data_IF_315430839035
#
_entry.id   IF_315430839035
#
_cell.length_a   1.000
_cell.length_b   1.000
_cell.length_c   1.000
_cell.angle_alpha   90.00
_cell.angle_beta   90.00
_cell.angle_gamma   90.00
#
_symmetry.space_group_name_H-M   'P 1'
#
loop_
_entity.id
_entity.type
_entity.pdbx_description
1 polymer ?
#
# COMPACT_ATOMS: atom_id res chain seq x y z
N UNK A 1 -3.82 -11.19 14.26
CA UNK A 1 -3.37 -12.00 13.19
C UNK A 1 -3.76 -11.60 12.03
N UNK A 2 -2.63 -11.43 10.90
CA UNK A 2 -1.71 -10.75 10.02
C UNK A 2 -2.25 -11.95 8.69
N UNK A 3 -3.93 -12.56 8.35
CA UNK A 3 -4.00 -13.30 7.28
C UNK A 3 -3.18 -13.30 6.05
N UNK A 4 -2.32 -13.58 5.68
CA UNK A 4 -1.47 -13.21 4.36
C UNK A 4 -2.34 -13.63 3.08
N UNK A 5 -3.66 -14.78 3.32
CA UNK A 5 -4.30 -14.99 2.33
C UNK A 5 -5.64 -14.57 1.89
N UNK A 6 -6.06 -13.51 2.54
CA UNK A 6 -6.76 -12.17 2.11
C UNK A 6 -6.39 -11.48 1.48
N UNK A 7 -5.05 -10.73 1.58
CA UNK A 7 -4.15 -9.88 1.12
C UNK A 7 -4.13 -10.17 -0.35
N UNK A 8 -3.77 -11.16 -0.71
CA UNK A 8 -3.77 -12.01 -2.33
C UNK A 8 -4.45 -11.73 -2.85
N UNK A 9 -5.95 -11.67 -2.72
CA UNK A 9 -6.76 -11.69 -3.16
C UNK A 9 -7.52 -10.02 -3.95
N UNK A 10 -6.66 -9.02 -2.74
CA UNK A 10 -7.25 -7.99 -2.50
C UNK A 10 -5.82 -7.26 -3.48
N UNK A 11 -4.97 -7.50 -3.63
CA UNK A 11 -3.34 -7.33 -4.79
C UNK A 11 -3.69 -7.40 -5.73
N UNK A 12 -4.65 -8.47 -6.08
CA UNK A 12 -5.02 -8.96 -7.61
C UNK A 12 -6.64 -7.70 -7.90
N UNK A 13 -6.81 -7.08 -6.70
CA UNK A 13 -8.51 -6.04 -7.50
C UNK A 13 -7.45 -4.87 -8.04
N UNK A 14 -6.69 -4.76 -6.79
CA UNK A 14 -5.67 -3.20 -7.30
C UNK A 14 -4.82 -3.29 -8.27
N UNK A 15 -4.06 -4.55 -8.69
CA UNK A 15 -3.54 -4.47 -10.47
C UNK A 15 -4.20 -4.52 -11.14
N UNK A 16 -6.03 -4.87 -11.33
CA UNK A 16 -6.59 -4.97 -12.33
C UNK A 16 -7.17 -3.33 -12.37
N UNK A 17 -7.35 -2.99 -10.88
CA UNK A 17 -7.85 -1.25 -11.19
C UNK A 17 -6.69 -0.23 -11.98
N UNK A 18 -5.76 -0.86 -12.67
CA UNK A 18 -4.80 0.22 -13.56
C UNK A 18 -5.29 0.60 -15.05
N UNK A 19 -6.58 0.43 -15.56
CA UNK A 19 -6.76 1.25 -16.73
C UNK A 19 -8.19 1.40 -16.84
N UNK A 20 -8.20 2.57 -16.06
CA UNK A 20 -9.74 3.40 -16.42
C UNK A 20 -10.93 3.06 -15.88
N UNK A 21 -11.25 1.98 -14.92
CA UNK A 21 -12.41 1.32 -14.46
C UNK A 21 -12.46 2.34 -13.02
N UNK A 22 -13.66 2.39 -12.76
CA UNK A 22 -13.99 3.30 -11.26
C UNK A 22 -13.89 2.03 -10.67
N UNK A 23 -13.63 1.69 -9.46
CA UNK A 23 -13.34 0.91 -8.07
C UNK A 23 -14.38 1.34 -7.20
N UNK A 24 -15.27 1.02 -6.93
CA UNK A 24 -16.03 0.68 -6.14
C UNK A 24 -15.74 -0.18 -4.62
N UNK A 25 -15.35 1.07 -3.28
CA UNK A 25 -14.55 0.17 -2.26
C UNK A 25 -15.40 0.08 -1.05
N UNK A 26 -17.02 0.61 -1.55
CA UNK A 26 -17.51 0.72 -0.10
C UNK A 26 -18.11 -0.80 0.19
N UNK A 27 -17.41 -1.85 -0.26
CA UNK A 27 -18.30 -3.10 0.17
C UNK A 27 -17.09 -3.78 0.74
N UNK A 28 -15.73 -3.28 1.03
CA UNK A 28 -14.66 -3.86 1.58
C UNK A 28 -14.37 -3.08 3.14
N UNK A 29 -14.03 -3.58 3.97
CA UNK A 29 -13.64 -3.91 5.27
C UNK A 29 -12.30 -2.64 5.23
N UNK A 30 -12.35 -1.49 5.92
CA UNK A 30 -11.13 -0.68 6.16
C UNK A 30 -9.96 -1.17 6.18
N UNK A 31 -10.17 -2.24 7.13
CA UNK A 31 -8.68 -2.55 7.65
C UNK A 31 -7.89 -3.57 5.77
N UNK A 32 -8.42 -4.13 5.37
CA UNK A 32 -8.53 -4.83 3.88
C UNK A 32 -7.90 -3.53 3.10
N UNK A 33 -8.60 -2.21 2.71
CA UNK A 33 -7.69 -1.31 1.71
C UNK A 33 -6.71 -0.43 2.50
N UNK A 34 -6.35 -0.27 4.27
CA UNK A 34 -5.52 -0.13 4.27
C UNK A 34 -4.12 -0.89 4.13
N UNK A 35 -4.26 -2.20 4.51
CA UNK A 35 -3.20 -3.12 4.66
C UNK A 35 -2.64 -3.51 3.15
N UNK A 36 -3.57 -2.76 2.05
CA UNK A 36 -3.19 -2.53 0.23
C UNK A 36 -2.10 -1.62 0.27
N UNK A 37 -3.15 -0.68 0.64
CA UNK A 37 -1.86 0.89 0.38
C UNK A 37 -1.02 0.47 1.24
N UNK A 38 -0.76 0.09 2.14
CA UNK A 38 0.67 -0.16 3.20
C UNK A 38 1.50 -1.22 2.18
N UNK A 39 0.83 -2.04 1.46
CA UNK A 39 1.73 -3.28 0.78
C UNK A 39 2.14 -2.72 -0.37
N UNK A 40 1.32 -1.88 -1.06
CA UNK A 40 1.91 -1.01 -2.23
C UNK A 40 2.88 -0.36 -1.97
N UNK A 41 2.80 1.01 -0.87
CA UNK A 41 4.07 1.59 -0.53
C UNK A 41 5.34 0.89 -0.50
N UNK A 42 5.30 -0.24 0.51
CA UNK A 42 6.09 -1.30 0.29
C UNK A 42 6.81 -2.07 -1.15
N UNK A 43 6.10 -1.99 -1.68
CA UNK A 43 6.67 -2.42 -3.07
C UNK A 43 7.23 -1.75 -4.21
N UNK A 44 7.60 -0.49 -3.74
CA UNK A 44 7.44 0.49 -4.48
C UNK A 44 9.14 0.23 -5.13
N UNK A 45 10.04 0.23 -6.05
CA UNK A 45 11.67 0.19 -6.16
C UNK A 45 12.29 1.49 -5.40
N UNK A 46 11.64 2.66 -4.73
CA UNK A 46 12.36 3.34 -3.72
C UNK A 46 11.08 3.52 -2.91
N UNK A 47 11.78 4.01 -1.56
CA UNK A 47 10.85 4.06 -0.73
C UNK A 47 10.05 5.80 -1.00
N UNK A 48 8.59 6.32 -0.76
CA UNK A 48 8.26 6.83 -0.79
C UNK A 48 9.13 8.55 -0.26
N UNK A 49 9.56 8.34 0.69
CA UNK A 49 10.64 9.48 1.24
C UNK A 49 11.73 9.27 0.47
N UNK A 50 11.91 8.83 -0.63
CA UNK A 50 13.71 8.37 -0.87
C UNK A 50 14.14 8.25 -0.18
N UNK A 51 15.43 7.20 -0.16
CA UNK A 51 16.77 6.79 0.41
C UNK A 51 17.94 7.95 0.85
N UNK A 52 17.58 9.19 -0.31
CA UNK A 52 18.86 10.33 -0.36
C UNK A 52 18.06 11.07 1.32
N UNK A 53 16.95 11.33 1.42
CA UNK A 53 16.66 12.61 2.61
C UNK A 53 16.18 11.16 3.71
N UNK A 54 17.07 9.66 3.61
CA UNK A 54 16.73 8.82 5.06
C UNK A 54 16.93 9.42 6.49
N UNK A 55 18.55 10.21 6.42
CA UNK A 55 19.25 10.61 7.55
C UNK A 55 18.97 11.67 8.06
N UNK A 56 18.07 12.64 7.24
CA UNK A 56 17.58 14.17 7.16
C UNK A 56 15.96 13.73 7.85
N UNK A 57 15.43 12.58 7.69
CA UNK A 57 13.96 12.04 7.89
C UNK A 57 14.75 12.24 10.25
N UNK A 58 15.47 11.15 10.03
CA UNK A 58 15.97 10.63 11.10
C UNK A 58 16.37 11.41 12.02
N UNK A 59 17.33 12.46 11.92
CA UNK A 59 17.40 13.42 12.06
C UNK A 59 16.90 14.52 13.08
N UNK A 60 15.58 14.65 12.17
CA UNK A 60 14.43 15.44 12.43
C UNK A 60 13.49 14.61 13.93
N UNK A 61 13.93 13.48 13.55
CA UNK A 61 12.89 13.00 14.13
C UNK A 61 13.25 12.25 15.70
N UNK A 62 14.58 12.75 16.25
CA UNK A 62 15.69 12.70 17.44
C UNK A 62 15.28 13.96 18.40
#
# INVERSE_FOLDING_TARGET
MRCKSKLSKFVKIFERANSDNEVDLSSYHPMNIASVIKLFLRKLPEPLLTHELYDEWIAFAE
#
